data_IF_142083850694
#
_entry.id   IF_142083850694
#
_cell.length_a   1.000
_cell.length_b   1.000
_cell.length_c   1.000
_cell.angle_alpha   90.00
_cell.angle_beta   90.00
_cell.angle_gamma   90.00
#
_symmetry.space_group_name_H-M   'P 1'
#
loop_
_entity.id
_entity.type
_entity.pdbx_description
1 polymer ?
#
# COMPACT_ATOMS: atom_id res chain seq x y z
N UNK A 1 -6.33 -31.18 3.71
CA UNK A 1 -5.23 -30.94 4.58
C UNK A 1 -3.96 -31.01 3.13
N UNK A 2 -3.71 -29.97 4.03
CA UNK A 2 -2.20 -29.49 2.86
C UNK A 2 -1.03 -30.81 3.29
N UNK A 3 -0.50 -31.65 2.57
CA UNK A 3 0.85 -32.26 3.29
C UNK A 3 2.13 -31.55 3.32
N UNK A 4 3.18 -31.81 3.76
CA UNK A 4 4.19 -31.55 4.02
C UNK A 4 4.73 -31.29 2.30
N UNK A 5 5.36 -30.26 1.73
CA UNK A 5 5.81 -30.12 0.83
C UNK A 5 7.04 -30.37 0.38
N UNK A 6 7.50 -32.06 -0.75
CA UNK A 6 8.44 -32.34 -0.58
C UNK A 6 9.54 -31.72 -1.21
N UNK A 7 10.87 -32.43 -0.33
CA UNK A 7 11.94 -31.44 0.40
C UNK A 7 12.56 -31.27 -1.37
N UNK A 8 12.47 -32.17 -2.43
CA UNK A 8 12.74 -31.76 -3.37
C UNK A 8 12.60 -30.16 -4.20
N UNK A 9 11.24 -30.08 -4.09
CA UNK A 9 10.59 -29.15 -4.60
C UNK A 9 10.79 -27.87 -3.76
N UNK A 10 10.91 -27.93 -2.50
CA UNK A 10 12.04 -26.98 -1.77
C UNK A 10 13.13 -26.31 -2.52
N UNK A 11 13.76 -27.43 -2.91
CA UNK A 11 15.52 -27.32 -2.98
C UNK A 11 15.26 -26.59 -4.61
N UNK A 12 14.56 -27.00 -5.41
CA UNK A 12 14.04 -26.79 -7.20
C UNK A 12 13.45 -25.03 -6.69
N UNK A 13 12.54 -24.81 -5.72
CA UNK A 13 12.12 -23.57 -5.58
C UNK A 13 13.35 -22.69 -5.09
N UNK A 14 14.22 -22.92 -4.35
CA UNK A 14 15.17 -22.23 -3.66
C UNK A 14 16.20 -21.84 -5.17
N UNK A 15 16.37 -23.13 -6.26
CA UNK A 15 17.17 -22.61 -7.06
C UNK A 15 16.80 -22.00 -8.22
N UNK A 16 15.53 -22.25 -9.01
CA UNK A 16 15.15 -20.95 -9.53
C UNK A 16 14.75 -19.59 -9.11
N UNK A 17 14.68 -19.30 -7.88
CA UNK A 17 14.16 -17.40 -7.21
C UNK A 17 15.55 -17.37 -7.12
N UNK A 18 15.76 -15.94 -7.55
CA UNK A 18 17.24 -15.24 -6.91
C UNK A 18 16.33 -14.47 -5.69
N UNK A 19 16.73 -14.60 -4.70
CA UNK A 19 17.04 -13.43 -3.59
C UNK A 19 16.91 -11.78 -3.34
N UNK A 20 18.11 -11.56 -4.38
CA UNK A 20 17.98 -10.21 -4.77
C UNK A 20 16.82 -9.89 -5.20
N UNK A 21 16.10 -10.35 -6.37
CA UNK A 21 14.65 -10.44 -6.33
C UNK A 21 14.31 -10.43 -5.39
N UNK A 22 13.87 -11.18 -4.57
CA UNK A 22 12.31 -11.28 -4.03
C UNK A 22 13.40 -9.88 -2.49
N UNK A 23 14.21 -9.58 -2.26
CA UNK A 23 14.13 -8.49 -1.61
C UNK A 23 14.50 -7.33 -2.04
N UNK A 24 14.76 -7.02 -3.44
CA UNK A 24 14.15 -5.93 -4.22
C UNK A 24 13.02 -5.45 -4.44
N UNK A 25 11.72 -5.69 -3.72
CA UNK A 25 10.36 -5.87 -3.51
C UNK A 25 10.69 -5.08 -2.78
N UNK A 26 11.06 -5.22 -1.77
CA UNK A 26 11.02 -4.72 0.11
C UNK A 26 11.82 -3.43 0.03
N UNK A 27 13.20 -3.40 -0.38
CA UNK A 27 14.57 -2.60 -0.28
C UNK A 27 15.36 -2.43 -1.54
N UNK A 28 15.29 -1.55 -1.61
CA UNK A 28 16.47 -0.56 -3.06
C UNK A 28 17.64 -1.26 -2.39
N UNK A 29 18.16 -2.35 -3.34
CA UNK A 29 19.33 -3.01 -3.20
C UNK A 29 20.87 -1.74 -4.21
N UNK A 30 21.63 -2.27 -4.11
CA UNK A 30 22.80 -1.52 -4.98
C UNK A 30 23.92 -2.49 -5.05
N UNK A 31 24.63 -2.57 -6.06
CA UNK A 31 25.74 -3.54 -6.11
C UNK A 31 27.06 -2.81 -5.23
N UNK A 32 27.88 -3.90 -4.60
CA UNK A 32 28.72 -3.53 -3.56
C UNK A 32 29.45 -4.55 -3.57
N UNK A 33 30.11 -4.88 -5.01
CA UNK A 33 30.62 -5.57 -5.36
C UNK A 33 30.97 -7.08 -6.28
N UNK A 34 31.71 -7.80 -6.60
CA UNK A 34 31.05 -9.03 -7.63
C UNK A 34 30.19 -9.89 -6.30
N UNK A 35 29.18 -10.28 -7.00
CA UNK A 35 28.11 -11.42 -6.22
C UNK A 35 27.77 -10.77 -4.78
N UNK A 36 27.68 -9.35 -4.64
CA UNK A 36 27.05 -8.85 -3.77
C UNK A 36 26.55 -7.36 -3.86
N UNK A 37 25.18 -7.51 -3.32
CA UNK A 37 24.40 -6.28 -3.21
C UNK A 37 23.87 -5.65 -1.89
N UNK A 38 24.14 -4.36 -1.48
CA UNK A 38 23.50 -3.64 -0.18
C UNK A 38 22.40 -2.70 -0.13
N UNK A 39 21.77 -2.70 1.11
CA UNK A 39 20.36 -2.17 1.09
C UNK A 39 20.44 -1.74 2.74
N UNK A 40 19.80 -0.82 3.04
CA UNK A 40 19.21 -0.67 3.95
C UNK A 40 18.32 -1.92 4.53
N UNK A 41 18.59 -1.82 5.88
CA UNK A 41 18.28 -3.37 6.86
C UNK A 41 16.56 -3.03 7.19
N UNK A 42 15.45 -4.32 6.31
CA UNK A 42 14.19 -3.78 6.68
C UNK A 42 13.79 -4.36 8.51
N UNK A 43 14.75 -4.81 9.05
CA UNK A 43 14.74 -5.76 10.70
C UNK A 43 15.05 -4.50 11.41
N UNK A 44 16.29 -3.64 11.11
CA UNK A 44 16.23 -2.55 11.86
C UNK A 44 16.53 -1.66 11.60
N UNK A 45 16.41 -0.30 12.68
CA UNK A 45 16.54 1.07 12.17
C UNK A 45 17.73 1.67 11.66
N UNK A 46 18.05 2.22 10.49
CA UNK A 46 19.76 2.38 10.51
C UNK A 46 19.97 3.32 9.52
N UNK A 47 20.91 4.05 9.50
CA UNK A 47 21.33 5.41 8.70
C UNK A 47 22.38 4.66 7.20
N UNK A 48 23.12 3.77 7.41
CA UNK A 48 24.34 3.24 6.40
C UNK A 48 23.88 2.07 6.13
N UNK A 49 23.85 1.48 4.69
CA UNK A 49 23.42 0.20 4.39
C UNK A 49 24.34 -0.95 4.73
N UNK A 50 23.93 -1.89 5.73
CA UNK A 50 24.66 -2.80 6.32
C UNK A 50 24.30 -4.32 6.11
N UNK A 51 23.23 -3.99 5.05
CA UNK A 51 22.29 -5.52 4.43
C UNK A 51 22.78 -5.80 3.43
N UNK A 52 23.42 -6.64 3.53
CA UNK A 52 24.08 -7.56 2.09
C UNK A 52 23.35 -8.67 1.78
N UNK A 53 23.26 -8.83 0.69
CA UNK A 53 22.41 -9.87 -0.15
C UNK A 53 23.38 -10.40 -1.13
N UNK A 54 23.65 -11.63 -1.57
CA UNK A 54 24.51 -12.61 -2.35
C UNK A 54 23.78 -13.62 -3.16
N UNK A 55 23.57 -13.21 -4.35
CA UNK A 55 22.77 -13.59 -5.39
C UNK A 55 22.73 -15.06 -5.78
N UNK A 56 24.53 -15.40 -5.87
CA UNK A 56 24.75 -16.46 -6.26
C UNK A 56 24.41 -17.34 -5.30
N UNK A 57 24.55 -17.43 -3.58
CA UNK A 57 24.70 -18.09 -2.66
C UNK A 57 22.98 -18.02 -2.16
N UNK A 58 22.18 -17.50 -2.75
CA UNK A 58 20.65 -17.18 -2.09
C UNK A 58 20.85 -16.40 -0.54
N UNK A 59 21.40 -15.67 -0.13
CA UNK A 59 21.94 -15.81 1.11
C UNK A 59 22.00 -14.04 1.45
N UNK A 60 21.44 -13.76 2.24
CA UNK A 60 21.27 -12.45 2.61
C UNK A 60 22.15 -12.33 4.58
N UNK A 61 22.69 -11.24 4.75
CA UNK A 61 23.40 -11.09 6.18
C UNK A 61 23.25 -9.58 6.34
N UNK A 62 22.81 -9.14 7.74
CA UNK A 62 22.69 -7.87 8.10
C UNK A 62 23.82 -7.51 8.84
N UNK A 63 25.06 -6.57 9.27
CA UNK A 63 25.97 -6.42 9.62
C UNK A 63 25.43 -5.38 10.92
N UNK A 64 24.74 -5.07 10.86
CA UNK A 64 24.18 -4.17 11.68
C UNK A 64 23.47 -4.92 13.16
N UNK A 65 22.58 -5.64 12.89
CA UNK A 65 21.89 -6.42 13.73
C UNK A 65 21.77 -7.66 13.83
N UNK A 66 22.84 -8.51 12.60
CA UNK A 66 23.40 -9.79 12.86
C UNK A 66 22.18 -10.97 12.21
N UNK A 67 21.02 -10.34 11.82
CA UNK A 67 20.16 -10.94 10.79
C UNK A 67 20.37 -11.56 9.64
N UNK A 68 20.01 -12.66 9.37
CA UNK A 68 20.70 -13.61 8.58
C UNK A 68 19.78 -14.55 7.49
N UNK A 69 19.52 -14.96 6.37
CA UNK A 69 18.93 -16.10 5.87
C UNK A 69 18.59 -16.54 4.71
N UNK A 70 18.06 -17.30 4.10
CA UNK A 70 17.67 -17.43 2.35
C UNK A 70 16.07 -16.43 2.10
N UNK A 71 16.00 -16.55 1.12
CA UNK A 71 14.53 -15.83 0.36
C UNK A 71 13.06 -16.30 1.51
N UNK A 72 13.68 -17.40 1.90
CA UNK A 72 11.97 -18.30 2.68
C UNK A 72 12.15 -17.61 3.86
N UNK A 73 13.32 -17.40 4.95
CA UNK A 73 13.40 -16.65 6.06
C UNK A 73 13.20 -15.67 6.18
N UNK A 74 13.35 -14.12 4.55
CA UNK A 74 13.57 -12.67 4.62
C UNK A 74 11.67 -13.41 4.51
N UNK A 75 11.31 -13.91 3.91
CA UNK A 75 9.49 -13.89 3.64
C UNK A 75 8.94 -13.87 4.52
N UNK A 76 9.19 -15.07 5.74
CA UNK A 76 8.86 -15.15 6.74
C UNK A 76 8.75 -13.72 7.53
N UNK A 77 9.61 -13.29 8.00
CA UNK A 77 9.80 -12.11 8.60
C UNK A 77 9.69 -11.08 8.29
N UNK A 78 9.49 -10.58 6.90
CA UNK A 78 8.98 -9.68 6.39
C UNK A 78 7.21 -9.33 6.17
N UNK A 79 6.63 -10.52 5.77
CA UNK A 79 5.25 -10.38 6.25
C UNK A 79 4.75 -11.42 6.84
N UNK A 80 5.28 -12.21 7.89
CA UNK A 80 4.96 -12.97 9.30
C UNK A 80 4.49 -14.30 8.47
N UNK A 81 4.45 -14.65 7.00
CA UNK A 81 3.96 -15.74 6.85
C UNK A 81 4.99 -16.99 7.72
N UNK A 82 4.15 -18.19 7.50
CA UNK A 82 5.36 -19.45 7.63
C UNK A 82 5.81 -20.21 6.51
N UNK A 83 6.92 -20.57 6.70
CA UNK A 83 8.39 -21.51 5.63
C UNK A 83 7.33 -22.11 4.99
N UNK A 84 6.00 -22.57 5.03
CA UNK A 84 5.19 -23.28 3.72
C UNK A 84 4.49 -22.39 3.25
N UNK A 85 4.06 -21.47 3.28
CA UNK A 85 3.58 -20.28 2.93
C UNK A 85 4.32 -19.58 2.30
N UNK A 86 5.98 -19.36 2.56
CA UNK A 86 7.14 -18.92 1.98
C UNK A 86 7.11 -19.52 1.00
N UNK A 87 7.44 -20.85 0.77
CA UNK A 87 7.74 -21.77 -0.63
C UNK A 87 6.37 -21.69 -1.73
N UNK A 88 5.53 -21.91 -0.99
CA UNK A 88 4.50 -21.93 -1.80
C UNK A 88 3.67 -20.33 -2.67
N UNK A 89 4.62 -19.27 -2.11
CA UNK A 89 4.52 -18.05 -2.56
C UNK A 89 5.50 -17.84 -3.81
N UNK A 90 6.80 -18.43 -3.24
CA UNK A 90 8.04 -18.35 -4.35
C UNK A 90 8.10 -19.58 -5.57
N UNK A 91 7.40 -20.59 -5.09
CA UNK A 91 6.71 -21.55 -6.24
C UNK A 91 5.89 -21.16 -7.24
N UNK A 92 4.80 -20.78 -6.72
CA UNK A 92 3.88 -19.34 -7.56
C UNK A 92 4.07 -18.28 -8.39
N UNK A 93 5.66 -18.13 -8.08
CA UNK A 93 6.50 -16.89 -8.91
C UNK A 93 7.38 -17.77 -9.86
N UNK A 94 7.64 -18.79 -9.10
CA UNK A 94 8.86 -19.42 -10.49
C UNK A 94 8.10 -20.40 -11.06
N UNK A 95 6.47 -20.55 -11.23
CA UNK A 95 5.53 -20.94 -12.20
C UNK A 95 5.76 -22.58 -11.68
N UNK A 96 6.09 -23.08 -10.64
CA UNK A 96 6.25 -24.41 -10.25
C UNK A 96 4.77 -24.56 -9.13
N UNK A 97 4.38 -25.92 -9.70
CA UNK A 97 3.35 -26.84 -8.76
C UNK A 97 4.20 -27.46 -7.75
N UNK A 98 3.87 -27.64 -6.59
CA UNK A 98 3.99 -27.98 -5.56
C UNK A 98 3.76 -29.42 -5.46
N UNK A 99 4.40 -30.26 -4.81
CA UNK A 99 4.29 -31.94 -4.79
C UNK A 99 4.03 -31.84 -3.12
N UNK A 100 2.77 -32.73 -2.27
CA UNK A 100 2.66 -32.46 -0.97
C UNK A 100 2.66 -33.96 -0.29
N UNK A 101 3.44 -34.14 0.55
CA UNK A 101 3.38 -35.91 1.40
C UNK A 101 2.39 -35.79 2.35
N UNK A 102 1.54 -36.75 2.43
CA UNK A 102 0.52 -37.38 3.10
C UNK A 102 0.95 -37.59 4.51
N UNK A 103 1.18 -36.66 5.25
CA UNK A 103 1.39 -36.63 6.81
C UNK A 103 1.01 -35.26 7.54
N UNK A 104 0.67 -35.71 8.81
CA UNK A 104 0.38 -34.79 10.24
C UNK A 104 1.56 -34.03 10.96
N UNK A 105 1.61 -32.65 10.60
CA UNK A 105 2.67 -31.65 11.19
C UNK A 105 2.15 -30.82 11.95
N UNK A 106 2.13 -30.58 13.38
CA UNK A 106 1.94 -29.46 14.36
C UNK A 106 1.70 -28.20 14.30
N UNK A 107 2.28 -27.27 13.22
CA UNK A 107 1.81 -25.66 13.25
C UNK A 107 0.70 -25.46 12.10
N UNK A 108 -0.20 -25.91 11.87
CA UNK A 108 -0.73 -25.80 10.40
C UNK A 108 -1.99 -25.02 10.75
N UNK A 109 -2.08 -24.54 11.71
CA UNK A 109 -3.74 -23.70 12.08
C UNK A 109 -3.69 -22.31 12.06
N UNK A 110 -2.29 -21.60 12.28
CA UNK A 110 -2.09 -20.31 11.92
C UNK A 110 -1.38 -19.79 10.66
N UNK A 111 -1.05 -20.80 10.24
CA UNK A 111 -0.03 -20.50 8.52
C UNK A 111 -1.73 -21.01 7.37
N UNK A 112 -2.36 -22.00 7.72
CA UNK A 112 -3.09 -21.98 6.93
C UNK A 112 -4.63 -21.10 7.07
N UNK A 113 -4.85 -20.45 8.35
CA UNK A 113 -5.50 -19.16 8.41
C UNK A 113 -5.01 -18.28 7.53
N UNK A 114 -4.35 -17.84 7.57
CA UNK A 114 -3.26 -16.30 6.89
C UNK A 114 -3.47 -16.98 5.46
N UNK A 115 -3.54 -17.61 4.64
CA UNK A 115 -3.47 -17.93 3.45
C UNK A 115 -4.96 -17.94 2.99
N UNK A 116 -5.90 -18.50 3.86
CA UNK A 116 -7.04 -18.15 3.75
C UNK A 116 -7.62 -17.11 3.84
N UNK A 117 -7.05 -15.77 4.88
CA UNK A 117 -7.25 -15.21 4.62
C UNK A 117 -7.24 -14.03 3.54
N UNK A 118 -5.74 -14.48 2.69
CA UNK A 118 -5.68 -13.85 1.40
C UNK A 118 -6.43 -14.36 -0.04
N UNK A 119 -6.50 -15.90 0.28
CA UNK A 119 -7.57 -15.98 -0.41
C UNK A 119 -9.38 -15.40 -0.55
N UNK A 120 -9.70 -15.24 0.57
CA UNK A 120 -10.72 -14.72 0.32
C UNK A 120 -10.47 -12.95 0.16
N UNK A 121 -9.65 -12.37 0.68
CA UNK A 121 -9.57 -11.19 -0.04
C UNK A 121 -9.25 -10.96 -1.38
N UNK A 122 -8.72 -12.21 -2.15
CA UNK A 122 -9.30 -12.15 -3.48
C UNK A 122 -10.02 -12.59 -4.32
N UNK A 123 -10.55 -13.53 -3.53
CA UNK A 123 -11.76 -13.41 -4.43
C UNK A 123 -13.15 -12.27 -4.02
N UNK A 124 -13.27 -11.96 -2.88
CA UNK A 124 -13.47 -10.83 -2.30
C UNK A 124 -13.16 -9.32 -3.45
N UNK A 125 -12.28 -8.95 -3.49
CA UNK A 125 -12.36 -8.71 -4.68
C UNK A 125 -12.39 -8.97 -5.96
N UNK A 126 -12.71 -9.95 -6.24
CA UNK A 126 -13.34 -10.18 -7.90
C UNK A 126 -14.97 -9.90 -7.71
N UNK A 127 -15.52 -10.37 -6.77
CA UNK A 127 -16.46 -10.46 -6.33
C UNK A 127 -16.80 -8.41 -6.54
N UNK A 128 -16.26 -7.92 -5.53
CA UNK A 128 -16.63 -6.53 -5.96
C UNK A 128 -15.79 -5.81 -7.46
N UNK A 129 -15.08 -6.59 -8.23
CA UNK A 129 -14.68 -5.69 -9.41
C UNK A 129 -15.93 -6.35 -10.59
N UNK A 130 -16.40 -7.42 -10.19
CA UNK A 130 -18.00 -7.94 -11.02
C UNK A 130 -18.75 -7.21 -10.72
N UNK A 131 -19.06 -6.66 -9.50
CA UNK A 131 -20.21 -5.63 -9.45
C UNK A 131 -20.47 -4.06 -9.55
N UNK A 132 -18.81 -3.62 -10.27
CA UNK A 132 -18.91 -2.21 -10.51
C UNK A 132 -19.81 -2.11 -11.93
N UNK A 133 -20.03 -3.63 -12.50
CA UNK A 133 -20.68 -3.17 -14.07
C UNK A 133 -22.10 -3.16 -13.43
N UNK A 134 -22.60 -3.56 -12.57
CA UNK A 134 -24.26 -3.97 -12.36
C UNK A 134 -24.96 -3.08 -12.28
N UNK A 135 -26.39 -2.80 -12.52
CA UNK A 135 -27.25 -1.54 -12.66
C UNK A 135 -27.25 -0.95 -11.27
N UNK A 136 -26.72 -1.56 -10.48
CA UNK A 136 -26.90 -1.53 -8.90
C UNK A 136 -26.03 -0.05 -8.72
N UNK A 137 -24.84 -0.57 -9.52
CA UNK A 137 -23.73 0.14 -9.45
C UNK A 137 -23.75 1.57 -9.98
N UNK A 138 -24.75 2.09 -11.09
CA UNK A 138 -24.62 3.31 -11.73
C UNK A 138 -24.22 4.35 -11.20
N UNK A 139 -24.42 4.81 -9.74
CA UNK A 139 -23.94 5.83 -8.82
C UNK A 139 -22.36 5.44 -8.89
N UNK A 140 -21.96 4.17 -8.40
CA UNK A 140 -20.86 4.39 -8.26
C UNK A 140 -19.71 4.86 -9.47
N UNK A 141 -20.23 3.74 -10.83
CA UNK A 141 -19.42 4.61 -12.12
C UNK A 141 -19.65 6.40 -12.55
N UNK A 142 -20.57 6.65 -12.50
CA UNK A 142 -21.57 8.09 -12.41
C UNK A 142 -20.52 9.28 -11.44
N UNK A 143 -19.77 8.84 -9.92
CA UNK A 143 -19.53 9.06 -9.19
C UNK A 143 -17.96 9.38 -9.61
N UNK A 144 -17.23 8.03 -10.23
CA UNK A 144 -16.03 7.93 -11.01
C UNK A 144 -15.93 8.82 -12.10
N UNK A 145 -16.59 8.98 -13.13
CA UNK A 145 -16.50 9.63 -14.56
C UNK A 145 -16.54 10.97 -14.00
N UNK A 146 -17.61 11.71 -13.19
CA UNK A 146 -17.51 13.29 -12.70
C UNK A 146 -16.13 13.31 -12.36
N UNK A 147 -15.09 12.18 -11.95
CA UNK A 147 -13.99 13.17 -11.03
C UNK A 147 -12.65 12.75 -12.64
N UNK A 148 -13.18 11.92 -13.78
CA UNK A 148 -12.16 11.84 -14.85
C UNK A 148 -11.86 10.70 -14.99
N UNK A 149 -12.38 9.62 -14.11
CA UNK A 149 -12.01 8.33 -14.41
C UNK A 149 -12.84 7.11 -15.12
N UNK A 150 -12.28 6.95 -15.76
CA UNK A 150 -13.03 6.05 -17.01
C UNK A 150 -12.93 4.62 -16.38
N UNK A 151 -12.88 3.35 -17.65
CA UNK A 151 -13.66 2.29 -17.27
C UNK A 151 -11.97 1.38 -16.98
N UNK A 152 -11.36 1.75 -18.10
CA UNK A 152 -9.82 1.46 -17.65
C UNK A 152 -9.06 1.87 -15.99
N UNK A 153 -8.81 2.72 -15.93
CA UNK A 153 -8.75 3.36 -14.72
C UNK A 153 -9.67 2.72 -13.90
N UNK A 154 -10.56 2.35 -13.87
CA UNK A 154 -11.23 1.35 -12.45
C UNK A 154 -10.65 0.01 -12.66
N UNK A 155 -10.36 -0.20 -14.09
CA UNK A 155 -9.96 -1.80 -14.11
C UNK A 155 -8.69 -1.98 -13.64
N UNK A 156 -7.78 -0.81 -14.01
CA UNK A 156 -6.11 -0.42 -13.52
C UNK A 156 -6.18 -0.29 -12.03
N UNK A 157 -7.16 0.39 -11.19
CA UNK A 157 -6.85 0.21 -9.70
C UNK A 157 -7.31 -0.97 -8.77
N UNK A 158 -8.21 -1.65 -9.92
CA UNK A 158 -9.39 -2.96 -9.02
C UNK A 158 -10.42 -2.34 -8.64
N UNK A 159 -11.07 -1.35 -8.52
CA UNK A 159 -11.89 -0.33 -7.88
C UNK A 159 -12.98 -1.67 -8.24
N UNK A 160 -14.01 -1.34 -7.20
CA UNK A 160 -15.47 -2.57 -7.32
C UNK A 160 -16.60 -1.40 -6.67
N UNK A 161 -17.82 -2.38 -6.29
CA UNK A 161 -18.51 -1.94 -5.69
C UNK A 161 -19.26 -3.48 -4.68
N UNK A 162 -19.70 -2.54 -3.44
CA UNK A 162 -20.13 -4.00 -2.45
C UNK A 162 -21.63 -3.45 -2.86
N UNK A 163 -22.59 -4.45 -2.71
CA UNK A 163 -23.81 -4.19 -3.12
C UNK A 163 -24.40 -3.89 -1.81
N UNK A 164 -25.78 -3.31 -1.83
CA UNK A 164 -26.66 -3.03 -0.85
C UNK A 164 -27.11 -3.95 0.41
N UNK A 165 -27.25 -5.21 -0.04
CA UNK A 165 -27.33 -6.28 0.40
C UNK A 165 -26.78 -6.58 1.95
N UNK A 166 -27.43 -7.21 3.04
CA UNK A 166 -26.17 -7.28 4.06
C UNK A 166 -25.85 -8.01 3.98
N UNK A 167 -25.66 -9.31 2.93
CA UNK A 167 -24.76 -10.69 3.26
C UNK A 167 -24.23 -11.29 1.96
N UNK A 168 -24.37 -10.12 0.41
CA UNK A 168 -24.43 -10.65 -0.42
C UNK A 168 -22.53 -11.32 -0.88
N UNK A 169 -21.82 -10.89 -0.50
CA UNK A 169 -20.57 -10.99 -0.28
C UNK A 169 -20.21 -11.94 0.95
N UNK A 170 -21.01 -12.18 2.00
CA UNK A 170 -20.66 -13.47 2.54
C UNK A 170 -21.13 -14.11 2.02
N UNK A 171 -22.64 -14.19 1.42
CA UNK A 171 -22.93 -15.99 0.16
C UNK A 171 -22.34 -16.05 -0.73
N UNK A 172 -21.42 -15.26 -1.25
CA UNK A 172 -20.51 -15.40 -2.10
C UNK A 172 -19.55 -15.75 -1.68
N UNK A 173 -18.55 -15.62 -0.73
CA UNK A 173 -17.88 -16.33 0.13
C UNK A 173 -18.04 -17.65 0.47
N UNK A 174 -19.07 -17.59 1.34
CA UNK A 174 -19.50 -18.83 1.73
C UNK A 174 -19.86 -20.14 0.84
N UNK A 175 -20.12 -19.66 -0.31
CA UNK A 175 -20.07 -20.41 -1.81
C UNK A 175 -18.85 -21.04 -2.16
N UNK A 176 -17.54 -20.37 -2.25
CA UNK A 176 -16.47 -20.86 -1.80
C UNK A 176 -15.87 -21.52 -0.66
N UNK A 177 -16.32 -22.06 -0.16
CA UNK A 177 -16.33 -22.40 1.08
C UNK A 177 -15.42 -21.77 2.41
N UNK A 178 -15.60 -20.44 2.29
CA UNK A 178 -15.23 -19.67 3.55
C UNK A 178 -15.99 -19.93 4.98
N UNK A 179 -15.62 -19.82 5.90
CA UNK A 179 -16.19 -19.95 7.09
C UNK A 179 -16.15 -18.75 7.38
N UNK A 180 -17.42 -18.52 8.67
CA UNK A 180 -17.77 -16.96 9.10
C UNK A 180 -16.93 -16.31 10.08
N UNK A 181 -15.71 -17.02 10.63
CA UNK A 181 -14.63 -16.91 11.31
C UNK A 181 -13.93 -16.47 10.54
N UNK A 182 -13.35 -16.79 9.65
CA UNK A 182 -12.72 -16.14 8.41
C UNK A 182 -12.58 -14.85 7.97
N UNK A 183 -14.15 -14.68 7.68
CA UNK A 183 -14.61 -13.12 7.24
C UNK A 183 -14.52 -12.16 8.10
N UNK A 184 -14.98 -12.69 9.43
CA UNK A 184 -14.77 -11.96 10.79
C UNK A 184 -12.97 -11.38 10.74
N UNK A 185 -12.20 -12.40 10.74
CA UNK A 185 -10.90 -12.09 10.97
C UNK A 185 -10.06 -11.87 10.25
N UNK A 186 -10.92 -11.47 8.63
CA UNK A 186 -10.04 -10.80 7.39
C UNK A 186 -10.76 -9.21 7.56
N UNK A 187 -12.17 -8.91 8.83
CA UNK A 187 -12.72 -7.83 8.52
C UNK A 187 -13.87 -7.87 6.88
N UNK A 188 -13.84 -8.25 6.43
CA UNK A 188 -15.16 -8.30 5.41
C UNK A 188 -16.27 -8.95 5.69
N UNK A 189 -16.53 -9.26 6.99
CA UNK A 189 -17.97 -9.24 7.59
C UNK A 189 -17.67 -8.76 9.14
N UNK A 190 -18.79 -8.45 9.87
CA UNK A 190 -18.87 -8.12 10.98
C UNK A 190 -19.89 -8.94 12.06
N UNK A 191 -19.76 -9.22 13.33
CA UNK A 191 -21.02 -10.35 14.09
C UNK A 191 -21.99 -9.33 14.10
N UNK A 192 -23.26 -10.12 13.96
CA UNK A 192 -24.46 -9.54 13.83
C UNK A 192 -25.33 -9.16 15.75
N UNK A 193 -25.75 -7.90 16.28
CA UNK A 193 -25.88 -8.23 17.49
C UNK A 193 -27.16 -9.99 18.11
N UNK A 194 -27.81 -10.04 17.31
CA UNK A 194 -28.36 -11.56 17.08
C UNK A 194 -28.36 -12.97 16.89
N UNK A 195 -26.51 -12.67 16.85
CA UNK A 195 -25.96 -14.18 16.06
C UNK A 195 -25.77 -13.93 14.54
N UNK A 196 -25.03 -14.79 13.61
CA UNK A 196 -24.84 -14.93 12.62
C UNK A 196 -23.87 -13.25 11.90
N UNK A 197 -23.06 -13.53 10.87
CA UNK A 197 -22.34 -12.19 10.16
C UNK A 197 -23.48 -11.41 9.23
N UNK A 198 -22.91 -10.04 9.15
CA UNK A 198 -23.29 -9.69 7.84
C UNK A 198 -21.93 -8.85 7.48
N UNK A 199 -22.09 -7.65 6.13
CA UNK A 199 -21.24 -7.90 5.02
C UNK A 199 -20.61 -6.37 5.80
N UNK A 200 -19.66 -6.40 5.84
CA UNK A 200 -18.82 -4.73 6.28
C UNK A 200 -19.35 -3.82 5.20
N UNK A 201 -18.81 -3.94 3.74
CA UNK A 201 -19.61 -3.02 2.97
C UNK A 201 -20.52 -3.12 2.42
N UNK A 202 -21.53 -2.39 2.26
CA UNK A 202 -22.83 -2.18 1.67
C UNK A 202 -23.02 -0.99 1.29
N UNK A 203 -23.37 -0.95 -0.18
CA UNK A 203 -23.62 0.56 -0.98
C UNK A 203 -22.61 1.06 -1.10
N UNK A 204 -21.30 0.45 -1.50
CA UNK A 204 -20.05 1.62 -1.30
C UNK A 204 -19.36 0.73 -2.48
N UNK A 205 -18.51 1.99 -3.24
CA UNK A 205 -17.37 2.23 -3.96
C UNK A 205 -15.87 1.76 -3.38
N UNK A 206 -15.34 0.60 -3.82
CA UNK A 206 -14.70 -0.16 -3.34
C UNK A 206 -13.36 0.62 -4.04
N UNK A 207 -12.12 0.44 -3.43
CA UNK A 207 -10.56 0.50 -3.82
C UNK A 207 -10.14 -1.20 -2.74
N UNK A 208 -9.33 -2.05 -3.28
CA UNK A 208 -8.10 -2.97 -2.65
C UNK A 208 -7.20 -2.55 -2.19
N UNK A 209 -6.92 -2.47 -0.68
CA UNK A 209 -5.74 -1.89 -0.41
C UNK A 209 -4.79 -3.32 -0.08
N UNK A 210 -3.50 -3.04 -0.87
CA UNK A 210 -2.49 -3.84 -1.15
C UNK A 210 -1.20 -4.00 -0.40
N UNK A 211 -0.66 -5.01 -0.30
CA UNK A 211 0.43 -5.07 0.67
C UNK A 211 1.92 -4.13 -0.32
N UNK A 212 2.94 -4.64 -0.28
CA UNK A 212 4.00 -3.73 -1.18
C UNK A 212 4.49 -5.07 -2.18
N UNK A 213 3.63 -6.04 -2.35
CA UNK A 213 3.73 -7.40 -3.30
C UNK A 213 2.54 -7.25 -4.26
N UNK A 214 1.44 -6.81 -4.11
CA UNK A 214 0.09 -6.00 -4.63
C UNK A 214 -0.68 -7.38 -4.19
N UNK A 215 -0.63 -8.39 -3.19
CA UNK A 215 -1.71 -8.97 -2.75
C UNK A 215 -2.38 -8.25 -1.90
N UNK A 216 -4.04 -8.63 -1.73
CA UNK A 216 -4.77 -7.16 -1.13
C UNK A 216 -4.86 -8.16 -0.01
N UNK A 217 -4.83 -7.05 1.07
CA UNK A 217 -5.02 -6.70 2.42
C UNK A 217 -5.78 -6.47 3.29
N UNK A 218 -6.96 -5.54 2.37
CA UNK A 218 -7.94 -4.89 2.45
C UNK A 218 -8.77 -4.25 1.87
N UNK A 219 -9.99 -3.11 1.83
CA UNK A 219 -10.00 -2.41 1.04
C UNK A 219 -10.60 -1.12 2.14
N UNK A 220 -10.75 -0.20 0.84
CA UNK A 220 -11.75 1.10 1.43
C UNK A 220 -12.77 0.74 0.82
N UNK A 221 -13.66 1.78 1.58
CA UNK A 221 -14.98 2.02 0.59
C UNK A 221 -15.49 3.25 1.29
N UNK A 222 -16.12 3.42 0.24
CA UNK A 222 -16.39 5.04 0.34
C UNK A 222 -18.09 5.36 -0.46
N UNK A 223 -18.76 5.95 0.87
CA UNK A 223 -20.02 6.23 1.01
C UNK A 223 -20.90 6.50 -0.04
N UNK A 224 -21.83 6.05 -0.69
CA UNK A 224 -22.82 6.43 -1.90
C UNK A 224 -23.79 7.31 -1.82
N UNK A 225 -24.51 6.36 -0.71
CA UNK A 225 -26.17 6.45 -0.67
C UNK A 225 -26.12 7.41 0.92
N UNK A 226 -27.32 8.55 0.82
CA UNK A 226 -27.10 9.23 2.17
C UNK A 226 -28.17 8.24 3.02
N UNK A 227 -28.85 7.70 2.94
CA UNK A 227 -29.19 6.62 3.54
C UNK A 227 -28.33 5.39 4.21
N UNK A 228 -27.32 5.23 4.13
CA UNK A 228 -25.98 4.39 4.63
C UNK A 228 -25.83 5.81 6.14
N UNK A 229 -25.79 5.12 7.19
CA UNK A 229 -25.38 6.10 8.25
C UNK A 229 -23.71 6.05 8.94
N UNK A 230 -23.09 5.16 8.36
CA UNK A 230 -21.72 5.16 8.38
C UNK A 230 -21.02 6.27 8.12
N UNK A 231 -19.32 6.11 8.11
CA UNK A 231 -18.80 7.61 8.31
C UNK A 231 -18.49 7.63 6.38
N UNK A 232 -18.03 8.67 6.08
CA UNK A 232 -18.28 8.49 4.77
C UNK A 232 -17.09 8.02 3.82
N UNK A 233 -16.02 7.60 4.44
CA UNK A 233 -14.92 6.66 4.40
C UNK A 233 -14.71 5.85 5.63
N UNK A 234 -15.13 4.18 4.71
CA UNK A 234 -14.77 3.23 5.58
C UNK A 234 -13.80 1.96 5.45
N UNK A 235 -12.57 2.22 6.14
CA UNK A 235 -11.57 0.96 6.29
C UNK A 235 -11.44 -0.20 6.59
N UNK A 236 -10.78 -1.49 6.12
CA UNK A 236 -10.72 -2.72 6.68
C UNK A 236 -10.48 -2.04 8.06
N UNK A 237 -10.91 -2.98 9.12
CA UNK A 237 -10.39 -2.73 10.49
C UNK A 237 -8.84 -3.65 10.85
N UNK A 238 -8.25 -3.00 12.10
CA UNK A 238 -7.15 -4.06 12.22
C UNK A 238 -7.52 -5.07 12.46
N UNK A 239 -6.16 -6.44 11.26
CA UNK A 239 -6.74 -7.86 10.91
C UNK A 239 -5.36 -8.32 10.96
N UNK A 240 -5.19 -9.93 11.00
CA UNK A 240 -3.96 -10.34 10.94
C UNK A 240 -3.04 -9.96 10.00
N UNK A 241 -3.77 -9.31 8.61
CA UNK A 241 -3.09 -9.01 7.35
C UNK A 241 -3.15 -7.40 7.01
N UNK A 242 -3.82 -6.61 7.85
CA UNK A 242 -4.03 -5.19 7.73
C UNK A 242 -3.84 -4.44 8.95
N UNK A 243 -2.45 -3.47 8.66
CA UNK A 243 -2.17 -2.81 10.02
C UNK A 243 -2.43 -1.06 9.00
N UNK A 244 -3.10 -0.29 9.70
CA UNK A 244 -3.71 1.01 9.39
C UNK A 244 -1.85 1.56 9.09
N UNK A 245 -0.99 1.38 10.46
CA UNK A 245 0.31 1.99 10.55
C UNK A 245 1.12 1.94 9.71
N UNK A 246 1.12 0.46 9.29
CA UNK A 246 2.28 0.34 8.46
C UNK A 246 2.01 0.01 6.87
N UNK A 247 0.83 0.31 6.58
CA UNK A 247 0.32 0.27 4.91
C UNK A 247 0.02 1.87 4.30
N UNK A 248 0.38 1.98 2.94
CA UNK A 248 0.05 2.90 2.34
C UNK A 248 -0.53 2.28 0.98
N UNK A 249 -1.33 3.07 0.18
CA UNK A 249 -2.37 2.77 -0.49
C UNK A 249 -1.37 3.14 -1.78
N UNK A 250 -1.39 2.46 -2.91
CA UNK A 250 -0.87 2.60 -3.94
C UNK A 250 0.57 2.48 -3.81
N UNK A 251 1.19 1.77 -2.81
CA UNK A 251 2.89 1.38 -2.77
C UNK A 251 3.11 0.69 -3.48
N UNK A 252 2.21 -0.77 -3.99
CA UNK A 252 2.74 -1.93 -5.03
C UNK A 252 2.88 -1.10 -6.25
N UNK A 253 1.78 -0.22 -6.52
CA UNK A 253 2.39 0.21 -7.81
C UNK A 253 3.62 1.63 -7.31
N UNK A 254 3.90 2.18 -6.73
CA UNK A 254 4.41 3.12 -6.93
C UNK A 254 6.15 2.83 -6.40
N UNK A 255 6.19 1.67 -5.86
CA UNK A 255 8.08 1.28 -4.83
C UNK A 255 8.83 1.33 -6.05
N UNK A 256 8.87 1.28 -7.34
CA UNK A 256 9.68 0.57 -8.43
C UNK A 256 10.48 2.67 -8.48
N UNK A 257 9.14 3.44 -8.94
CA UNK A 257 9.34 4.69 -9.15
C UNK A 257 9.82 5.73 -7.82
N UNK A 258 9.74 5.44 -6.30
CA UNK A 258 9.87 5.67 -5.34
C UNK A 258 11.76 5.30 -5.64
N UNK A 259 11.98 4.17 -5.64
CA UNK A 259 13.23 3.84 -5.80
C UNK A 259 14.16 3.94 -6.95
N UNK A 260 13.66 4.79 -7.89
CA UNK A 260 14.07 5.07 -8.91
C UNK A 260 14.66 6.45 -9.17
N UNK A 261 13.78 7.05 -7.97
CA UNK A 261 13.41 8.90 -8.60
C UNK A 261 14.03 9.17 -7.03
N UNK A 262 13.94 8.40 -5.80
CA UNK A 262 14.27 8.67 -4.24
C UNK A 262 13.47 9.88 -4.11
N UNK A 263 12.04 9.84 -4.55
CA UNK A 263 10.85 10.50 -4.18
C UNK A 263 9.95 9.89 -4.03
N UNK A 264 9.29 10.16 -2.89
CA UNK A 264 7.15 9.90 -3.26
C UNK A 264 6.44 10.91 -2.72
N UNK A 265 5.42 10.95 -3.02
CA UNK A 265 4.11 12.35 -3.23
C UNK A 265 3.60 11.23 -2.54
N UNK A 266 3.04 12.29 -0.99
CA UNK A 266 1.93 11.80 0.01
C UNK A 266 0.89 12.37 0.08
N UNK A 267 -0.30 12.14 -0.84
CA UNK A 267 -1.68 12.50 -1.40
C UNK A 267 -2.68 11.97 0.23
N UNK A 268 -3.90 12.64 -0.20
CA UNK A 268 -5.02 12.43 1.08
C UNK A 268 -5.73 11.02 0.98
N UNK A 269 -6.04 10.64 -0.21
CA UNK A 269 -6.61 9.58 -0.70
C UNK A 269 -6.90 8.85 -1.63
N UNK A 270 -7.59 7.75 -2.16
CA UNK A 270 -7.46 6.77 -2.86
C UNK A 270 -7.99 7.18 -4.19
N UNK A 271 -8.76 8.51 -4.49
CA UNK A 271 -8.85 8.68 -6.02
C UNK A 271 -7.73 9.87 -6.21
N UNK A 272 -7.16 10.62 -5.18
CA UNK A 272 -5.42 11.27 -5.12
C UNK A 272 -4.59 10.42 -5.79
N UNK A 273 -4.08 9.49 -5.19
CA UNK A 273 -3.28 8.32 -5.46
C UNK A 273 -3.30 8.34 -7.10
N UNK A 274 -5.38 7.28 -7.67
CA UNK A 274 -5.84 7.12 -8.93
C UNK A 274 -5.18 8.20 -9.87
N UNK A 275 -5.51 9.87 -9.51
CA UNK A 275 -5.36 11.15 -10.49
C UNK A 275 -4.05 11.05 -10.68
N UNK A 276 -3.26 11.11 -9.36
CA UNK A 276 -1.37 11.36 -9.58
C UNK A 276 -0.59 10.16 -10.51
N UNK A 277 -0.94 8.83 -10.50
CA UNK A 277 -0.73 7.92 -11.20
C UNK A 277 -1.09 7.99 -12.57
N UNK A 278 -2.22 8.39 -13.23
CA UNK A 278 -2.90 8.41 -14.70
C UNK A 278 -2.10 10.09 -15.14
N UNK A 279 -1.74 10.90 -13.93
CA UNK A 279 -1.15 11.87 -14.98
C UNK A 279 0.59 11.53 -14.90
N UNK A 280 1.26 10.03 -14.70
CA UNK A 280 2.73 10.26 -14.67
C UNK A 280 3.05 10.56 -13.57
N UNK A 281 2.63 10.85 -11.89
CA UNK A 281 3.33 10.58 -11.19
C UNK A 281 3.16 9.07 -10.60
N UNK A 282 4.13 8.38 -10.54
CA UNK A 282 3.82 6.98 -10.52
C UNK A 282 4.04 6.82 -8.67
N UNK A 283 5.26 7.61 -8.14
CA UNK A 283 5.64 7.63 -6.86
C UNK A 283 4.38 8.52 -6.12
N UNK A 284 3.33 8.05 -6.13
CA UNK A 284 2.22 9.05 -5.49
C UNK A 284 1.92 7.72 -4.59
N UNK A 285 1.20 7.77 -3.22
CA UNK A 285 0.95 7.10 -2.12
C UNK A 285 -0.07 7.82 -1.48
N UNK A 286 -0.96 7.33 -0.81
CA UNK A 286 -1.86 7.97 0.38
C UNK A 286 -1.85 6.96 1.81
N UNK A 287 -2.12 7.22 2.75
CA UNK A 287 -2.54 6.58 4.13
C UNK A 287 -4.25 6.12 4.00
N UNK A 288 -3.81 5.23 4.98
CA UNK A 288 -5.68 4.81 4.81
C UNK A 288 -5.98 5.30 5.80
N UNK A 289 -6.56 6.37 6.10
CA UNK A 289 -7.67 6.98 6.83
C UNK A 289 -7.06 7.16 8.77
N UNK A 290 -5.59 6.97 8.76
CA UNK A 290 -4.51 7.54 9.35
C UNK A 290 -3.79 8.78 9.42
N UNK A 291 -2.96 9.20 10.16
CA UNK A 291 -1.99 10.10 9.89
C UNK A 291 -0.79 9.66 9.37
N UNK A 292 -0.28 10.28 8.50
CA UNK A 292 1.66 9.75 8.06
C UNK A 292 2.29 9.98 9.75
N UNK A 293 3.09 8.79 9.37
CA UNK A 293 3.64 8.77 10.57
C UNK A 293 5.41 7.76 10.76
N UNK A 294 5.89 7.60 11.80
CA UNK A 294 7.13 6.83 11.94
C UNK A 294 7.13 5.70 11.01
N UNK A 295 6.21 4.76 11.03
CA UNK A 295 6.35 3.38 10.42
C UNK A 295 6.09 3.71 9.07
N UNK A 296 5.09 4.92 8.36
CA UNK A 296 4.86 4.89 6.72
C UNK A 296 6.77 5.75 6.21
N UNK A 297 7.41 6.01 7.70
CA UNK A 297 8.41 6.96 6.57
C UNK A 297 9.60 5.99 6.92
N UNK A 298 9.77 4.89 7.82
CA UNK A 298 10.55 3.73 7.44
C UNK A 298 10.10 3.43 6.14
N UNK A 299 9.19 2.62 6.03
CA UNK A 299 8.58 1.83 4.58
C UNK A 299 9.30 2.81 3.57
N UNK A 300 9.31 4.15 3.25
CA UNK A 300 9.22 5.29 2.25
C UNK A 300 10.90 4.94 2.17
N UNK A 301 11.39 4.87 3.30
CA UNK A 301 12.87 5.25 2.92
C UNK A 301 13.75 4.06 2.64
N UNK A 302 12.85 2.57 3.52
CA UNK A 302 13.76 1.55 2.87
C UNK A 302 13.79 1.11 1.28
N UNK A 303 12.86 1.69 0.72
CA UNK A 303 12.80 1.74 -0.76
C UNK A 303 13.03 2.57 -1.81
N UNK A 304 13.86 4.09 -1.07
CA UNK A 304 14.34 5.02 -1.73
C UNK A 304 16.26 4.51 -1.71
N UNK A 305 16.29 3.42 -0.56
CA UNK A 305 17.84 3.16 -0.62
C UNK A 305 18.25 4.27 -0.01
N UNK A 306 19.41 4.15 0.87
CA UNK A 306 20.40 4.79 1.35
C UNK A 306 21.37 5.46 -0.12
N UNK A 307 21.07 6.30 -0.90
CA UNK A 307 21.67 7.03 -1.71
C UNK A 307 22.61 8.01 -0.66
N UNK A 308 24.18 7.89 -0.44
CA UNK A 308 24.99 8.87 0.31
C UNK A 308 25.08 9.90 -0.10
N UNK A 309 24.25 9.72 -2.01
CA UNK A 309 24.75 11.57 -2.73
C UNK A 309 23.43 11.51 -2.97
N UNK A 310 22.22 11.34 -2.67
CA UNK A 310 20.71 11.75 -2.95
C UNK A 310 20.23 11.96 -1.91
N UNK A 311 19.54 13.28 -1.38
CA UNK A 311 18.78 13.20 -0.18
C UNK A 311 17.09 12.79 -1.18
N UNK A 312 16.60 11.90 -0.12
CA UNK A 312 15.74 11.01 -0.37
C UNK A 312 14.26 12.33 -0.21
N UNK A 313 13.14 12.79 -0.87
CA UNK A 313 12.30 13.52 -1.05
C UNK A 313 10.74 13.34 -0.87
N UNK A 314 10.58 13.62 0.36
CA UNK A 314 8.65 12.85 0.75
C UNK A 314 8.17 14.34 0.38
N UNK A 315 7.40 14.68 -0.60
CA UNK A 315 6.20 15.36 -0.89
C UNK A 315 4.83 15.63 -0.17
N UNK A 316 4.36 15.86 0.96
CA UNK A 316 3.00 15.85 1.39
C UNK A 316 2.37 17.21 0.30
N UNK A 317 1.18 16.63 -0.35
CA UNK A 317 -0.06 17.35 -0.77
C UNK A 317 -0.65 18.24 -0.23
N UNK A 318 -1.32 19.89 -0.12
CA UNK A 318 -0.91 20.55 0.82
C UNK A 318 -2.66 20.26 1.82
N UNK A 319 -3.58 19.21 1.72
CA UNK A 319 -4.21 18.84 2.36
C UNK A 319 -4.14 17.63 3.58
N UNK A 320 -2.49 17.33 3.30
CA UNK A 320 -2.14 16.31 4.37
C UNK A 320 -1.33 17.19 5.04
N UNK A 321 -0.37 17.89 4.03
CA UNK A 321 0.27 18.64 5.29
C UNK A 321 -0.16 19.49 6.57
N UNK A 322 -1.27 19.89 6.38
CA UNK A 322 -1.97 20.22 7.52
C UNK A 322 -2.68 19.67 8.95
N UNK A 323 -2.20 18.13 8.58
CA UNK A 323 -2.94 17.24 9.57
C UNK A 323 -1.84 17.60 10.79
N UNK A 324 -2.23 17.29 12.18
CA UNK A 324 -1.51 17.93 13.29
C UNK A 324 -0.59 16.64 13.31
N UNK A 325 -0.35 15.33 12.53
CA UNK A 325 0.96 14.55 13.17
C UNK A 325 1.94 14.72 11.97
N UNK A 326 1.43 15.03 10.71
CA UNK A 326 2.60 15.58 9.89
C UNK A 326 3.02 16.58 10.07
N UNK A 327 2.63 17.84 10.74
CA UNK A 327 3.26 18.90 11.35
C UNK A 327 4.61 18.76 12.83
N UNK A 328 3.95 17.87 13.37
CA UNK A 328 4.88 17.04 14.18
C UNK A 328 6.00 16.39 13.19
N UNK A 329 5.82 15.66 12.31
CA UNK A 329 7.31 15.23 11.98
C UNK A 329 8.16 16.26 11.10
N UNK A 330 7.46 17.11 10.63
CA UNK A 330 8.33 18.03 10.23
C UNK A 330 8.95 18.87 11.29
N UNK A 331 8.61 19.25 12.61
CA UNK A 331 8.62 19.95 13.27
C UNK A 331 10.11 19.12 13.97
N UNK A 332 9.64 17.82 14.26
CA UNK A 332 11.02 17.20 14.62
C UNK A 332 11.93 17.19 14.17
N UNK A 333 11.92 16.41 12.46
CA UNK A 333 13.25 16.55 11.70
C UNK A 333 14.28 17.85 11.35
N UNK A 334 13.27 18.92 11.68
CA UNK A 334 14.06 20.22 12.05
C UNK A 334 14.84 20.06 12.79
N UNK A 335 14.70 19.61 13.94
CA UNK A 335 15.49 19.69 15.53
C UNK A 335 16.77 18.89 15.16
N UNK A 336 16.31 17.83 14.37
CA UNK A 336 17.23 16.50 14.33
C UNK A 336 18.04 16.60 12.98
N UNK A 337 18.47 17.79 12.21
CA UNK A 337 18.92 17.75 11.21
C UNK A 337 20.46 17.80 11.43
N UNK A 338 20.67 17.54 12.42
CA UNK A 338 22.29 17.00 12.64
C UNK A 338 22.68 15.62 12.34
N UNK A 339 21.09 15.16 12.12
CA UNK A 339 21.42 13.32 12.40
C UNK A 339 20.57 12.28 11.22
N UNK A 340 19.93 13.21 10.16
CA UNK A 340 18.77 12.67 9.20
C UNK A 340 19.40 13.40 8.02
N UNK A 341 20.16 12.61 7.52
CA UNK A 341 20.14 13.83 6.15
C UNK A 341 19.61 12.47 5.00
N UNK A 342 18.65 12.16 5.47
CA UNK A 342 17.95 11.65 4.02
C UNK A 342 16.37 11.74 3.92
N UNK A 343 15.50 12.72 4.79
CA UNK A 343 14.11 12.79 4.56
C UNK A 343 13.87 14.44 4.71
N UNK A 344 14.59 14.93 3.86
CA UNK A 344 14.70 16.47 3.46
C UNK A 344 13.39 16.88 3.00
N UNK A 345 12.10 17.48 3.77
CA UNK A 345 11.38 18.20 4.20
C UNK A 345 11.56 19.72 3.40
N UNK A 346 11.94 19.83 2.43
CA UNK A 346 12.45 21.25 1.87
C UNK A 346 11.19 22.24 1.69
N UNK A 347 11.17 23.08 3.23
CA UNK A 347 10.40 23.75 3.28
C UNK A 347 11.71 25.61 3.22
N UNK A 348 10.77 26.43 2.60
CA UNK A 348 11.72 27.63 1.95
C UNK A 348 11.12 28.72 2.58
N UNK A 349 10.81 28.87 3.99
CA UNK A 349 10.04 30.27 4.68
C UNK A 349 9.70 29.25 6.07
N UNK A 350 9.53 30.12 7.29
CA UNK A 350 9.18 29.50 8.27
C UNK A 350 7.72 29.85 8.39
N UNK A 351 6.53 29.05 8.27
CA UNK A 351 5.38 28.97 9.13
C UNK A 351 3.95 29.30 7.91
N UNK A 352 4.36 29.24 6.51
CA UNK A 352 3.17 29.12 5.33
C UNK A 352 3.54 27.84 4.60
N UNK A 353 4.02 27.23 4.45
CA UNK A 353 5.45 26.84 3.59
C UNK A 353 5.16 25.92 2.88
N UNK A 354 4.66 24.84 3.17
CA UNK A 354 4.72 23.47 2.14
C UNK A 354 3.70 23.84 1.04
N UNK A 355 2.95 25.06 1.27
CA UNK A 355 2.12 24.85 0.41
C UNK A 355 2.49 25.79 -1.02
N UNK A 356 3.06 26.10 -0.40
CA UNK A 356 4.33 27.24 -1.33
C UNK A 356 5.08 27.07 -2.32
N UNK A 357 6.08 25.78 -2.73
CA UNK A 357 7.41 25.43 -2.80
C UNK A 357 6.65 24.65 -4.17
N UNK A 358 5.65 24.04 -3.93
CA UNK A 358 5.43 23.30 -5.25
C UNK A 358 4.63 24.15 -6.29
N UNK A 359 3.54 24.74 -5.54
CA UNK A 359 2.80 25.93 -6.64
C UNK A 359 3.37 26.88 -6.72
N UNK A 360 4.10 27.68 -6.33
CA UNK A 360 4.90 29.29 -7.02
C UNK A 360 5.75 29.10 -7.78
N UNK A 361 6.99 27.97 -7.17
CA UNK A 361 7.64 27.63 -8.74
C UNK A 361 7.24 27.26 -10.27
N UNK A 362 5.93 26.48 -9.84
CA UNK A 362 5.25 26.46 -11.41
C UNK A 362 5.05 27.65 -11.81
N UNK A 363 4.40 28.70 -11.04
CA UNK A 363 3.60 29.77 -11.76
C UNK A 363 4.73 31.28 -12.33
N UNK A 364 5.72 30.80 -11.65
CA UNK A 364 6.93 32.13 -11.91
C UNK A 364 8.05 32.11 -12.84
N UNK A 365 8.31 31.13 -13.65
CA UNK A 365 9.25 30.69 -14.31
C UNK A 365 9.37 29.68 -15.50
N UNK A 366 7.98 28.66 -15.20
CA UNK A 366 7.62 27.31 -15.98
C UNK A 366 6.65 27.51 -16.58
N UNK A 367 6.03 28.51 -17.14
CA UNK A 367 5.09 28.46 -18.71
C UNK A 367 4.97 27.17 -19.57
N UNK A 368 6.50 27.80 -20.02
CA UNK A 368 7.14 26.22 -21.11
C UNK A 368 8.02 25.64 -21.16
N UNK A 369 8.03 24.89 -19.99
CA UNK A 369 8.34 23.65 -19.45
C UNK A 369 7.68 23.01 -18.52
N UNK A 370 6.48 23.40 -18.25
CA UNK A 370 5.89 22.19 -17.55
C UNK A 370 6.14 20.97 -17.91
N UNK A 371 5.78 19.86 -17.22
CA UNK A 371 5.67 18.08 -17.81
C UNK A 371 3.90 18.59 -17.34
N UNK A 372 3.21 17.19 -18.20
CA UNK A 372 2.06 17.02 -17.99
C UNK A 372 1.70 16.85 -16.52
N UNK A 373 1.92 16.37 -15.99
CA UNK A 373 2.44 15.92 -14.27
C UNK A 373 2.11 17.32 -13.43
N UNK A 374 2.97 18.31 -13.45
CA UNK A 374 3.02 19.72 -13.32
C UNK A 374 1.48 20.14 -13.57
N UNK A 375 1.28 20.21 -14.33
CA UNK A 375 0.29 20.93 -14.98
C UNK A 375 -1.13 19.87 -14.13
N UNK A 376 -1.42 18.86 -14.40
CA UNK A 376 -1.86 18.60 -13.16
C UNK A 376 -2.94 18.53 -12.22
N UNK A 377 -1.22 18.78 -11.37
CA UNK A 377 -0.75 18.93 -9.75
C UNK A 377 -2.31 20.63 -9.70
N UNK A 378 -1.44 21.29 -10.30
CA UNK A 378 -1.80 22.92 -10.52
C UNK A 378 -3.41 22.42 -10.64
N UNK A 379 -3.80 22.17 -11.47
CA UNK A 379 -5.40 22.10 -11.88
C UNK A 379 -6.48 21.29 -11.15
N UNK A 380 -6.17 19.68 -11.14
CA UNK A 380 -6.99 19.01 -9.96
C UNK A 380 -7.19 19.59 -8.97
N UNK A 381 -5.69 20.51 -8.20
CA UNK A 381 -5.65 21.05 -6.85
C UNK A 381 -7.06 22.39 -6.23
N UNK A 382 -6.91 22.81 -7.37
CA UNK A 382 -7.86 24.33 -7.86
C UNK A 382 -9.49 23.56 -7.86
N UNK A 383 -9.67 22.76 -8.48
CA UNK A 383 -11.39 22.33 -8.60
C UNK A 383 -11.46 21.52 -6.87
N UNK A 384 -10.97 21.57 -6.42
CA UNK A 384 -11.42 21.12 -4.74
C UNK A 384 -11.19 22.05 -3.75
N UNK A 385 -11.17 22.85 -4.34
CA UNK A 385 -11.25 23.82 -3.21
C UNK A 385 -12.42 25.19 -3.06
N UNK A 386 -13.29 24.36 -2.15
CA UNK A 386 -14.52 25.21 -1.86
C UNK A 386 -14.64 26.74 -1.85
N UNK A 387 -15.07 27.30 -2.66
CA UNK A 387 -15.14 28.95 -3.41
C UNK A 387 -15.73 29.45 -1.92
N UNK A 388 -15.23 29.53 -1.17
CA UNK A 388 -15.81 31.01 0.04
C UNK A 388 -16.22 32.14 -0.97
N UNK A 389 -17.31 32.00 -0.90
CA UNK A 389 -17.66 33.42 -1.50
C UNK A 389 -17.85 34.65 -0.29
N UNK A 390 -16.95 35.41 -0.10
CA UNK A 390 -16.98 36.24 0.73
C UNK A 390 -18.36 37.75 -0.30
N UNK A 391 -19.16 37.57 0.76
CA UNK A 391 -20.32 38.77 0.78
C UNK A 391 -19.33 39.85 1.65
N UNK A 392 -19.04 40.75 0.76
CA UNK A 392 -18.35 42.07 1.52
C UNK A 392 -19.77 42.87 1.65
N UNK A 393 -20.92 42.79 2.63
CA UNK A 393 -21.53 43.75 2.96
C UNK A 393 -20.88 45.40 3.45
N UNK A 394 -20.76 45.95 3.00
CA UNK A 394 -20.67 47.61 3.13
C UNK A 394 -21.95 48.03 3.77
N UNK A 395 -21.31 48.31 5.05
CA UNK A 395 -22.46 49.35 5.69
C UNK A 395 -22.17 50.92 5.69
N UNK A 396 -23.46 51.57 5.36
CA UNK A 396 -23.19 52.63 5.66
C UNK A 396 -23.00 53.11 6.97
#
# INVERSE_FOLDING_TARGET
>A
MAGLIVREDIDEVRSRVRIDDVVGEYVTLRSAGVDSMKGLCPFHDEKTPSFHVRPSSGYYHCFGCGESGDAYTFLQKMDGCTFTEAVERLAERAGMQLRYEKGSGPDRREAGQRARLFEAHKEAQDFFRANIRSPEAEKARRYMAERGFDEDALTSFGVGYAPRGWDNLSKHLRSRGFLDKELTAGGLAAEGRRGGVYDRFRGRLIWPIRDVTGRVIGFGARKLYDDDEGPKYLNTPETPLYRKNQVLYGLDRAKRAIAKDGRAVVVEGYTDVMAAHLAGIDCAVATCGTAFGAEHTKIIRRLMGDAASKTGEVIFSPSTATRPASRQLCARSAKTANSLQTLLLRSSAPDSILRISVCRRATARCATSLSPADRFLNSHFRRQSPTTTSTLLRGA
#
